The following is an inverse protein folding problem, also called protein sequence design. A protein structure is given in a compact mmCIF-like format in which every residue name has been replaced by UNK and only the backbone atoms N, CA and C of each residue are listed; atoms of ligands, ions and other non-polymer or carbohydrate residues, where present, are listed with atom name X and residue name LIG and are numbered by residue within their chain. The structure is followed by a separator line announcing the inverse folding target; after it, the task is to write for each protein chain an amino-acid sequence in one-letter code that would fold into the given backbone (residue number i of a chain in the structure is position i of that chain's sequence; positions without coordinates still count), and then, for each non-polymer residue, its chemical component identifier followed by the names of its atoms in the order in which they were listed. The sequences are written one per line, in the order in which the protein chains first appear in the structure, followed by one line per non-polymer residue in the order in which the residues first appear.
data_IF_734816417118
#
_entry.id   IF_734816417118
#
_cell.length_a   1.000
_cell.length_b   1.000
_cell.length_c   1.000
_cell.angle_alpha   90.00
_cell.angle_beta   90.00
_cell.angle_gamma   90.00
#
_symmetry.space_group_name_H-M   'P 1'
#
loop_
_entity.id
_entity.type
_entity.pdbx_description
1 polymer ?
#
# COMPACT_ATOMS: atom_id res chain seq x y z
N UNK A 1 5.23 -10.08 -8.41
CA UNK A 1 5.10 -10.67 -6.86
C UNK A 1 5.32 -12.06 -6.61
N UNK A 2 5.76 -12.41 -5.25
CA UNK A 2 6.21 -14.19 -4.78
C UNK A 2 5.09 -14.69 -4.81
N UNK A 3 5.79 -15.83 -5.35
CA UNK A 3 4.35 -17.16 -5.42
C UNK A 3 3.51 -17.88 -4.11
N UNK A 4 4.44 -17.40 -3.31
CA UNK A 4 3.80 -17.95 -2.19
C UNK A 4 2.61 -16.97 -1.67
N UNK A 5 3.03 -15.91 -1.72
CA UNK A 5 2.39 -14.75 -1.67
C UNK A 5 0.79 -14.93 -2.25
N UNK A 6 1.09 -15.18 -3.76
CA UNK A 6 0.17 -15.28 -4.32
C UNK A 6 -0.95 -16.09 -4.15
N UNK A 7 -0.54 -17.50 -3.74
CA UNK A 7 -0.99 -18.80 -3.65
C UNK A 7 -2.03 -18.44 -2.27
N UNK A 8 -1.37 -17.60 -1.03
CA UNK A 8 -2.28 -17.24 -0.38
C UNK A 8 -3.43 -16.26 -0.16
N UNK A 9 -3.10 -15.38 -1.26
CA UNK A 9 -4.36 -14.13 -2.16
C UNK A 9 -5.45 -14.95 -2.24
N UNK A 10 -4.93 -15.81 -3.50
CA UNK A 10 -5.92 -16.59 -3.97
C UNK A 10 -6.90 -17.57 -2.98
N UNK A 11 -6.32 -17.91 -1.97
CA UNK A 11 -6.85 -18.77 -0.78
C UNK A 11 -7.67 -18.31 -0.16
N UNK A 12 -7.41 -16.64 0.11
CA UNK A 12 -8.23 -15.62 1.01
C UNK A 12 -9.60 -15.24 -0.48
N UNK A 13 -9.01 -14.75 -1.34
CA UNK A 13 -10.44 -14.50 -2.11
C UNK A 13 -11.25 -15.70 -2.34
N UNK A 14 -10.83 -17.20 -2.43
CA UNK A 14 -11.81 -18.53 -2.67
C UNK A 14 -12.57 -18.66 -1.14
N UNK A 15 -11.43 -18.75 -0.27
CA UNK A 15 -12.50 -18.71 1.05
C UNK A 15 -13.89 -17.54 1.40
N UNK A 16 -13.08 -16.54 1.58
CA UNK A 16 -13.93 -15.24 1.62
C UNK A 16 -14.32 -14.30 0.89
N UNK A 17 -13.80 -14.64 -0.31
CA UNK A 17 -14.75 -13.47 -1.76
C UNK A 17 -14.38 -12.12 -1.72
N UNK A 18 -14.38 -11.86 -3.19
CA UNK A 18 -14.07 -10.98 -3.93
C UNK A 18 -14.26 -9.65 -3.21
N UNK A 19 -15.55 -9.59 -2.46
CA UNK A 19 -16.41 -8.71 -1.60
C UNK A 19 -15.74 -8.51 -0.49
N UNK A 20 -15.65 -9.44 0.48
CA UNK A 20 -15.39 -9.54 1.65
C UNK A 20 -13.52 -8.86 1.63
N UNK A 21 -12.96 -8.98 0.40
CA UNK A 21 -11.55 -8.74 0.56
C UNK A 21 -10.98 -7.23 0.29
N UNK A 22 -12.57 -7.00 -1.07
CA UNK A 22 -12.05 -5.43 -0.70
C UNK A 22 -12.51 -4.48 0.06
N UNK A 23 -13.61 -5.15 0.81
CA UNK A 23 -13.47 -3.96 2.27
C UNK A 23 -12.87 -4.46 2.98
N UNK A 24 -12.22 -5.43 3.38
CA UNK A 24 -10.72 -5.26 4.19
C UNK A 24 -9.58 -4.44 3.79
N UNK A 25 -9.67 -4.34 1.88
CA UNK A 25 -8.69 -3.45 1.57
C UNK A 25 -8.78 -1.86 2.43
N UNK A 26 -10.21 -1.77 1.99
CA UNK A 26 -10.41 -0.28 2.63
C UNK A 26 -10.60 -0.08 4.13
N UNK A 27 -10.66 -0.99 4.31
CA UNK A 27 -10.71 -0.71 6.42
C UNK A 27 -9.22 -0.55 6.41
N UNK A 28 -8.62 -1.20 6.28
CA UNK A 28 -6.52 -1.27 6.51
C UNK A 28 -5.86 -0.32 5.57
N UNK A 29 -6.65 0.51 4.69
CA UNK A 29 -6.12 1.72 4.10
C UNK A 29 -6.85 2.89 5.44
N UNK A 30 -8.15 2.75 5.23
CA UNK A 30 -8.44 3.73 6.59
C UNK A 30 -7.21 3.51 8.23
N UNK A 31 -7.17 2.82 8.42
CA UNK A 31 -6.29 2.33 9.70
C UNK A 31 -4.61 3.23 9.73
N UNK A 32 -4.12 2.65 8.24
CA UNK A 32 -3.27 3.52 7.79
C UNK A 32 -3.23 4.78 8.02
N UNK A 33 -4.26 5.57 7.29
CA UNK A 33 -4.46 6.58 7.19
C UNK A 33 -4.91 7.38 8.38
N UNK A 34 -5.11 7.02 9.75
CA UNK A 34 -5.44 6.73 11.14
C UNK A 34 -4.50 7.27 11.97
N UNK A 35 -3.33 6.38 11.82
CA UNK A 35 -2.29 6.22 12.32
C UNK A 35 -1.01 7.44 12.05
N UNK A 36 -1.25 7.78 10.63
CA UNK A 36 -0.36 8.54 9.93
C UNK A 36 -0.74 10.00 10.39
N UNK A 37 -1.91 10.68 10.70
CA UNK A 37 -2.48 11.31 11.19
C UNK A 37 -2.19 11.78 12.35
N UNK A 38 -2.16 11.06 13.21
CA UNK A 38 -2.01 10.86 14.81
C UNK A 38 -0.09 11.50 14.37
N UNK A 39 0.39 10.41 13.82
CA UNK A 39 1.68 11.25 13.84
C UNK A 39 1.77 12.36 13.59
N UNK A 40 1.10 12.71 12.47
CA UNK A 40 1.07 14.27 11.92
C UNK A 40 0.95 15.28 12.92
N UNK A 41 -0.10 15.11 13.74
CA UNK A 41 -0.91 15.72 14.85
C UNK A 41 0.22 15.56 16.25
N UNK A 42 1.13 14.56 16.34
CA UNK A 42 1.87 14.69 17.32
C UNK A 42 3.23 15.05 17.25
N UNK A 43 3.25 16.15 15.49
CA UNK A 43 4.73 16.38 15.48
C UNK A 43 5.41 15.72 15.03
N UNK A 44 5.48 14.09 14.62
CA UNK A 44 6.46 13.21 14.18
C UNK A 44 7.10 12.87 15.43
N UNK A 45 6.72 13.24 16.76
CA UNK A 45 7.47 12.38 17.62
C UNK A 45 8.32 11.09 17.38
N UNK A 46 7.83 10.40 16.86
CA UNK A 46 8.04 9.00 16.21
C UNK A 46 8.95 8.25 17.45
N UNK A 47 7.69 7.78 18.23
CA UNK A 47 8.10 7.49 19.95
C UNK A 47 8.38 5.65 18.82
N UNK A 48 8.76 4.90 19.53
CA UNK A 48 8.94 3.31 19.46
C UNK A 48 7.80 2.64 19.12
N UNK A 49 6.72 2.81 19.80
CA UNK A 49 5.67 2.27 19.93
C UNK A 49 5.04 2.89 18.39
N UNK A 50 4.90 4.39 18.33
CA UNK A 50 4.08 4.51 16.86
C UNK A 50 5.06 4.48 15.75
N UNK A 51 5.72 4.03 15.87
CA UNK A 51 6.44 3.46 14.93
C UNK A 51 6.10 2.26 14.32
N UNK A 52 6.10 1.26 15.63
CA UNK A 52 5.67 -0.61 15.25
C UNK A 52 4.34 -0.04 14.53
N UNK A 53 3.23 0.84 15.09
CA UNK A 53 1.62 0.35 14.89
C UNK A 53 1.95 1.34 13.52
N UNK A 54 2.78 1.98 12.83
CA UNK A 54 2.66 2.07 11.20
C UNK A 54 3.46 1.71 10.57
N UNK A 55 4.15 0.81 11.04
CA UNK A 55 4.81 -0.55 10.35
C UNK A 55 3.79 -1.51 9.96
N UNK A 56 2.95 -1.86 11.11
CA UNK A 56 2.06 -2.75 11.32
C UNK A 56 1.29 -2.33 10.23
N UNK A 57 0.43 -1.18 10.02
CA UNK A 57 -0.61 -1.08 9.19
C UNK A 57 -0.17 -0.88 8.63
N UNK A 58 0.92 -0.45 7.54
CA UNK A 58 2.06 -0.44 6.01
C UNK A 58 1.64 -2.51 5.80
N UNK A 59 2.49 -3.21 6.27
CA UNK A 59 1.85 -3.79 6.31
C UNK A 59 1.01 -4.74 6.05
N UNK A 60 -0.33 -4.47 6.44
CA UNK A 60 -1.19 -5.00 6.48
C UNK A 60 -2.00 -4.25 5.18
N UNK A 61 -1.31 -2.83 4.69
CA UNK A 61 -2.08 -2.52 3.67
C UNK A 61 -2.00 -3.32 2.18
N UNK A 62 0.10 -3.20 2.07
CA UNK A 62 0.73 -4.00 1.22
C UNK A 62 0.44 -5.33 0.94
N UNK A 63 -0.41 -6.00 1.93
CA UNK A 63 -0.51 -7.15 1.77
C UNK A 63 -1.88 -7.04 0.74
N UNK A 64 -2.60 -6.56 1.33
CA UNK A 64 -4.14 -5.98 0.86
C UNK A 64 -4.00 -5.78 -0.88
N UNK A 65 -3.29 -4.46 -0.89
CA UNK A 65 -3.44 -3.94 -1.98
C UNK A 65 -2.40 -5.08 -3.43
N UNK A 66 -1.55 -5.94 -2.57
CA UNK A 66 -1.36 -6.84 -3.56
C UNK A 66 -2.27 -7.93 -3.87
N UNK A 67 -3.48 -8.27 -2.94
CA UNK A 67 -4.52 -9.13 -2.82
C UNK A 67 -5.19 -8.36 -4.41
N UNK A 68 -5.77 -6.84 -4.27
CA UNK A 68 -6.04 -6.07 -5.01
C UNK A 68 -5.67 -6.26 -6.60
N UNK A 69 -4.67 -6.11 -6.91
CA UNK A 69 -3.41 -6.65 -7.66
C UNK A 69 -3.97 -7.93 -8.64
N UNK A 70 -3.52 -8.77 -7.74
CA UNK A 70 -4.39 -10.02 -8.19
C UNK A 70 -5.77 -10.19 -8.56
N UNK A 71 -6.97 -9.28 -8.12
CA UNK A 71 -8.02 -9.58 -8.22
C UNK A 71 -8.37 -8.52 -9.76
N UNK A 72 -7.50 -7.92 -10.13
CA UNK A 72 -7.92 -6.50 -11.14
C UNK A 72 -6.88 -6.57 -11.97
N UNK A 73 -5.62 -7.07 -12.23
CA UNK A 73 -4.74 -7.01 -12.91
C UNK A 73 -3.45 -6.63 -12.54
N UNK A 74 -2.44 -7.71 -12.30
CA UNK A 74 -1.08 -7.45 -12.09
C UNK A 74 -0.28 -6.45 -13.11
N UNK A 75 -0.22 -7.12 -13.90
CA UNK A 75 0.08 -6.46 -15.46
C UNK A 75 0.14 -5.28 -15.32
N UNK A 76 -1.16 -4.65 -15.56
CA UNK A 76 -1.81 -3.25 -15.64
C UNK A 76 -1.32 -2.56 -14.50
N UNK A 77 -1.31 -2.95 -13.36
CA UNK A 77 -1.04 -2.26 -12.37
C UNK A 77 0.57 -2.17 -12.01
N UNK A 78 1.13 -2.83 -12.39
CA UNK A 78 2.82 -2.61 -12.79
C UNK A 78 3.20 -1.68 -13.87
N UNK A 79 2.18 -2.06 -15.03
CA UNK A 79 2.54 -0.36 -16.16
C UNK A 79 1.82 0.56 -16.05
N UNK A 80 1.22 0.77 -14.88
CA UNK A 80 1.02 2.10 -14.44
C UNK A 80 1.77 2.59 -13.28
N UNK A 81 2.31 1.42 -12.42
CA UNK A 81 3.51 1.71 -11.48
C UNK A 81 4.92 2.26 -12.29
N UNK A 82 5.30 1.54 -13.22
CA UNK A 82 6.72 2.59 -13.99
C UNK A 82 6.12 3.44 -14.71
N UNK A 83 5.56 4.00 -15.51
CA UNK A 83 4.95 5.24 -15.99
C UNK A 83 4.90 6.29 -15.27
N UNK A 84 4.55 6.22 -14.00
CA UNK A 84 4.48 6.72 -13.03
C UNK A 84 5.34 7.69 -11.83
N UNK A 85 5.86 6.14 -12.11
CA UNK A 85 7.79 6.26 -11.04
C UNK A 85 8.58 7.28 -12.31
N UNK A 86 8.40 7.05 -13.56
CA UNK A 86 9.20 7.74 -14.84
C UNK A 86 8.73 9.29 -14.76
N UNK A 87 6.80 9.69 -14.89
CA UNK A 87 6.98 10.77 -14.72
C UNK A 87 7.92 11.73 -13.14
N UNK A 88 7.54 11.03 -12.40
CA UNK A 88 8.13 11.59 -10.92
C UNK A 88 9.26 11.45 -11.06
N UNK A 89 9.85 10.31 -11.40
CA UNK A 89 11.92 11.17 -11.79
C UNK A 89 11.95 12.04 -12.47
N UNK A 90 10.84 12.51 -13.55
CA UNK A 90 11.21 14.07 -14.39
C UNK A 90 10.76 14.98 -14.05
N UNK A 91 10.14 14.92 -12.75
CA UNK A 91 9.34 15.77 -12.29
C UNK A 91 10.54 15.96 -10.94
N UNK A 92 11.06 14.81 -10.48
CA UNK A 92 12.56 15.47 -9.09
C UNK A 92 13.53 16.26 -10.10
N UNK A 93 13.85 15.29 -11.23
CA UNK A 93 15.21 16.10 -11.93
C UNK A 93 15.03 17.72 -12.08
N UNK A 94 13.62 17.97 -12.50
CA UNK A 94 13.47 19.38 -13.00
C UNK A 94 13.66 19.92 -11.63
N UNK A 95 12.89 20.22 -10.47
CA UNK A 95 13.06 20.59 -9.38
C UNK A 95 13.93 20.98 -8.45
N UNK A 96 15.13 19.37 -8.90
CA UNK A 96 16.79 19.77 -8.61
C UNK A 96 17.27 20.88 -9.12
N UNK A 97 16.73 21.27 -10.41
CA UNK A 97 17.43 22.20 -10.98
C UNK A 97 17.15 23.54 -11.05
N UNK A 98 15.63 23.46 -10.32
CA UNK A 98 15.55 24.72 -9.97
C UNK A 98 16.18 25.21 -8.50
N UNK A 99 16.36 24.21 -7.62
CA UNK A 99 16.98 24.72 -6.17
C UNK A 99 18.38 24.92 -6.80
#
# INVERSE_FOLDING_TARGET
MEKKYLDIYKDCIDVWGVDAQIKMCIEEMSELTKELCKNYRDNFKDTPDQIDRICEEIADVQNMVDQMQHIFGIEKVDEYREAKLARTKLRLDEDRRKK
#
